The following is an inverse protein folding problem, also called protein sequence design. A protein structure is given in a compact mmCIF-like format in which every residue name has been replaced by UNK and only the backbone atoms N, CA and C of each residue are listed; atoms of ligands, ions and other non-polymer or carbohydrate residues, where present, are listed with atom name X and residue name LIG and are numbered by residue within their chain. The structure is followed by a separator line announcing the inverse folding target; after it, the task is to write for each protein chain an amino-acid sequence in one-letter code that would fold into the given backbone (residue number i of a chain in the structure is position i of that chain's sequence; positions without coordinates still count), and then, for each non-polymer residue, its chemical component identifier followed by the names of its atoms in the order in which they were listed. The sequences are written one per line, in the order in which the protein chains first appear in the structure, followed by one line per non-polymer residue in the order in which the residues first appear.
data_IF_511427511103
#
_entry.id   IF_511427511103
#
_cell.length_a   1.000
_cell.length_b   1.000
_cell.length_c   1.000
_cell.angle_alpha   90.00
_cell.angle_beta   90.00
_cell.angle_gamma   90.00
#
_symmetry.space_group_name_H-M   'P 1'
#
loop_
_entity.id
_entity.type
_entity.pdbx_description
1 polymer ?
#
# COMPACT_ATOMS: atom_id res chain seq x y z
N UNK A 1 -38.97 22.80 54.65
CA UNK A 1 -38.63 23.38 53.01
C UNK A 1 -39.12 22.87 52.26
N UNK A 2 -40.10 23.72 51.58
CA UNK A 2 -40.46 23.53 49.93
C UNK A 2 -40.17 22.67 48.94
N UNK A 3 -41.03 21.68 48.68
CA UNK A 3 -41.81 21.62 47.26
C UNK A 3 -41.23 21.03 46.17
N UNK A 4 -41.40 19.62 45.88
CA UNK A 4 -42.19 19.09 44.93
C UNK A 4 -42.48 19.33 43.23
N UNK A 5 -42.43 18.06 42.47
CA UNK A 5 -42.84 17.97 41.39
C UNK A 5 -43.05 18.24 39.65
N UNK A 6 -42.62 17.37 38.90
CA UNK A 6 -42.98 16.70 38.29
C UNK A 6 -43.17 17.86 36.69
N UNK A 7 -43.63 17.01 35.73
CA UNK A 7 -44.33 16.92 34.45
C UNK A 7 -43.65 18.33 33.43
N UNK A 8 -42.88 17.39 32.01
CA UNK A 8 -43.26 16.64 30.66
C UNK A 8 -44.08 17.75 29.46
N UNK A 9 -43.19 17.88 28.43
CA UNK A 9 -44.24 18.37 27.14
C UNK A 9 -43.77 18.96 26.63
N UNK A 10 -43.56 19.35 25.30
CA UNK A 10 -42.86 20.12 23.89
C UNK A 10 -42.73 19.17 23.22
N UNK A 11 -42.86 18.13 22.14
CA UNK A 11 -44.14 18.61 20.62
C UNK A 11 -43.42 19.25 19.47
N UNK A 12 -43.02 18.68 18.47
CA UNK A 12 -44.02 19.28 17.43
C UNK A 12 -43.37 20.54 16.66
N UNK A 13 -42.66 20.68 15.59
CA UNK A 13 -43.04 21.52 14.08
C UNK A 13 -41.68 20.87 13.00
N UNK A 14 -42.50 20.07 12.35
CA UNK A 14 -42.26 19.82 10.86
C UNK A 14 -42.13 21.16 10.13
N UNK A 15 -41.07 21.80 9.29
CA UNK A 15 -41.17 22.78 8.65
C UNK A 15 -40.97 21.93 6.90
N UNK A 16 -41.54 21.98 6.40
CA UNK A 16 -41.39 21.75 4.96
C UNK A 16 -40.86 22.84 4.17
N UNK A 17 -40.16 22.37 3.15
CA UNK A 17 -39.38 22.63 2.01
C UNK A 17 -40.56 22.96 0.56
N UNK A 18 -40.75 24.31 0.44
CA UNK A 18 -41.48 24.68 -0.55
C UNK A 18 -40.46 25.65 -1.42
N UNK A 19 -40.52 24.77 -2.70
CA UNK A 19 -39.89 24.97 -3.86
C UNK A 19 -41.07 26.61 -4.44
N UNK A 20 -40.14 27.47 -4.79
CA UNK A 20 -40.53 28.46 -5.99
C UNK A 20 -39.05 29.36 -6.23
N UNK A 21 -38.88 28.89 -7.99
CA UNK A 21 -38.99 29.52 -9.19
C UNK A 21 -38.15 30.68 -9.19
N UNK A 22 -37.25 30.40 -10.08
CA UNK A 22 -36.85 31.94 -10.89
C UNK A 22 -38.43 32.15 -11.96
N UNK A 23 -38.51 33.39 -12.24
CA UNK A 23 -38.86 34.12 -13.09
C UNK A 23 -37.93 35.06 -13.17
N UNK A 24 -37.82 35.63 -14.42
CA UNK A 24 -36.95 37.00 -14.95
C UNK A 24 -38.29 38.30 -15.49
N UNK A 25 -37.65 39.03 -14.90
CA UNK A 25 -38.04 40.57 -16.61
C UNK A 25 -38.38 41.79 -15.59
N UNK A 26 -37.50 42.45 -16.04
CA UNK A 26 -38.18 43.44 -16.13
C UNK A 26 -38.24 44.84 -15.79
N UNK A 27 -37.17 45.97 -15.99
CA UNK A 27 -37.11 47.30 -15.86
C UNK A 27 -37.55 48.41 -15.02
N UNK A 28 -36.80 49.94 -14.54
CA UNK A 28 -36.94 50.91 -14.23
C UNK A 28 -37.63 51.30 -13.24
N UNK A 29 -36.43 52.51 -13.00
CA UNK A 29 -36.23 54.27 -12.49
C UNK A 29 -36.28 54.64 -11.47
N UNK A 30 -35.24 55.54 -11.27
CA UNK A 30 -35.46 56.65 -10.15
C UNK A 30 -35.65 56.33 -8.62
N UNK A 31 -33.78 56.92 -7.93
CA UNK A 31 -34.06 58.62 -7.53
C UNK A 31 -35.01 58.62 -6.67
N UNK A 32 -35.17 59.17 -5.36
CA UNK A 32 -33.66 59.74 -4.68
C UNK A 32 -33.60 59.78 -3.25
N UNK A 33 -32.52 60.29 -1.86
CA UNK A 33 -32.44 61.00 -1.31
C UNK A 33 -33.92 61.11 0.07
N UNK A 34 -32.99 60.89 1.49
CA UNK A 34 -32.18 61.71 2.13
C UNK A 34 -32.05 61.16 3.65
N UNK A 35 -30.93 61.64 3.63
CA UNK A 35 -30.66 61.61 5.80
C UNK A 35 -30.79 60.93 6.18
N UNK A 36 -29.44 60.33 7.16
CA UNK A 36 -28.30 60.39 8.12
C UNK A 36 -28.93 61.16 9.57
N UNK A 37 -28.83 60.37 10.79
CA UNK A 37 -28.08 60.76 11.76
C UNK A 37 -28.53 59.30 12.72
N UNK A 38 -27.77 58.94 13.97
CA UNK A 38 -26.17 58.76 14.29
C UNK A 38 -26.95 58.16 15.65
N UNK A 39 -24.57 57.97 15.71
CA UNK A 39 -23.97 56.88 16.61
C UNK A 39 -23.30 55.54 17.01
N UNK A 40 -21.95 55.96 16.59
CA UNK A 40 -21.03 55.17 17.05
C UNK A 40 -20.97 54.10 17.72
N UNK A 41 -19.98 53.29 17.54
CA UNK A 41 -18.44 53.20 17.96
C UNK A 41 -17.68 51.85 17.57
N UNK A 42 -16.74 52.49 16.71
CA UNK A 42 -15.30 52.14 17.34
C UNK A 42 -14.74 51.09 17.48
N UNK A 43 -14.07 50.48 16.32
CA UNK A 43 -12.69 49.83 16.06
C UNK A 43 -11.82 49.99 14.80
N UNK A 44 -10.71 50.92 14.60
CA UNK A 44 -10.06 50.93 13.47
C UNK A 44 -8.86 50.08 13.67
N UNK A 45 -8.29 49.59 12.64
CA UNK A 45 -7.51 50.10 11.12
C UNK A 45 -6.42 48.79 10.48
N UNK A 46 -6.97 48.62 9.58
CA UNK A 46 -6.07 49.28 8.35
C UNK A 46 -6.60 48.73 7.20
N UNK A 47 -6.79 49.18 6.27
CA UNK A 47 -7.75 49.17 5.05
C UNK A 47 -6.23 48.30 3.69
N UNK A 48 -6.19 46.92 3.83
CA UNK A 48 -5.57 46.76 2.41
C UNK A 48 -6.30 47.76 0.92
N UNK A 49 -5.45 47.71 -0.39
CA UNK A 49 -5.68 48.56 -1.18
C UNK A 49 -6.72 47.78 -2.48
N UNK A 50 -7.26 48.20 -3.05
CA UNK A 50 -8.70 46.89 -4.08
C UNK A 50 -7.34 46.40 -4.68
N UNK A 51 -7.26 45.49 -5.02
CA UNK A 51 -6.99 44.30 -5.56
C UNK A 51 -6.97 44.42 -7.24
N UNK A 52 -5.83 45.02 -8.15
CA UNK A 52 -5.81 45.05 -9.18
C UNK A 52 -6.60 43.93 -10.13
N UNK A 53 -7.71 43.70 -10.79
CA UNK A 53 -7.88 42.94 -11.82
C UNK A 53 -7.26 42.85 -12.82
N UNK A 54 -6.29 43.15 -13.04
CA UNK A 54 -5.40 42.67 -14.19
C UNK A 54 -4.36 41.66 -14.61
N UNK A 55 -4.89 40.41 -13.17
CA UNK A 55 -4.11 39.19 -13.67
C UNK A 55 -4.80 37.70 -13.08
N UNK A 56 -6.11 37.63 -13.40
CA UNK A 56 -6.43 36.29 -12.94
C UNK A 56 -5.24 35.11 -13.16
N UNK A 57 -5.01 35.21 -14.50
CA UNK A 57 -4.20 33.83 -14.93
C UNK A 57 -2.73 33.93 -14.06
N UNK A 58 -2.40 34.89 -13.68
CA UNK A 58 -1.28 34.80 -13.03
C UNK A 58 -1.24 34.35 -11.52
N UNK A 59 -2.44 34.72 -10.67
CA UNK A 59 -2.65 34.50 -9.65
C UNK A 59 -3.09 32.92 -9.42
N UNK A 60 -4.04 32.84 -10.26
CA UNK A 60 -3.90 30.92 -9.87
C UNK A 60 -3.01 29.84 -10.69
N UNK A 61 -2.11 30.42 -11.68
CA UNK A 61 -0.73 29.91 -11.63
C UNK A 61 0.26 29.52 -10.35
N UNK A 62 0.39 30.85 -10.12
CA UNK A 62 1.28 31.43 -8.49
C UNK A 62 0.10 30.17 -7.56
N UNK A 63 -1.05 29.87 -7.43
CA UNK A 63 -1.76 29.15 -6.45
C UNK A 63 -1.39 27.56 -6.83
N UNK A 64 -1.57 27.16 -7.51
CA UNK A 64 -0.94 25.88 -8.34
C UNK A 64 -0.23 25.58 -8.53
N UNK A 65 1.32 26.55 -8.90
CA UNK A 65 2.60 26.13 -8.72
C UNK A 65 3.25 26.42 -7.37
N UNK A 66 3.12 27.21 -6.59
CA UNK A 66 2.95 27.20 -5.55
C UNK A 66 2.60 25.84 -4.21
N UNK A 67 1.51 25.64 -4.51
CA UNK A 67 0.35 24.04 -3.89
C UNK A 67 1.53 22.76 -4.15
N UNK A 68 1.67 22.74 -6.02
CA UNK A 68 2.79 21.70 -6.59
C UNK A 68 4.07 21.76 -5.46
N UNK A 69 4.85 23.18 -5.60
CA UNK A 69 6.01 23.18 -5.60
C UNK A 69 6.48 23.21 -4.10
N UNK A 70 5.36 23.63 -3.14
CA UNK A 70 5.23 23.56 -1.64
C UNK A 70 5.25 22.16 -1.20
N UNK A 71 4.23 21.80 -1.50
CA UNK A 71 4.43 20.00 -1.30
C UNK A 71 5.74 19.05 -2.05
N UNK A 72 6.30 19.35 -3.28
CA UNK A 72 7.24 18.79 -3.73
C UNK A 72 8.63 19.51 -2.61
N UNK A 73 8.53 20.95 -2.53
CA UNK A 73 9.73 21.27 -1.93
C UNK A 73 9.76 20.75 0.00
N UNK A 74 8.41 20.78 0.57
CA UNK A 74 8.47 19.88 2.04
C UNK A 74 8.43 18.78 1.68
N UNK A 75 8.26 17.51 0.62
CA UNK A 75 8.64 16.20 0.95
C UNK A 75 10.32 16.45 0.34
N UNK A 76 10.83 15.58 2.44
CA UNK A 76 11.83 15.17 2.71
C UNK A 76 12.38 14.08 1.81
N UNK A 77 11.29 13.16 0.66
CA UNK A 77 12.03 12.56 -0.33
C UNK A 77 12.39 13.12 -1.73
N UNK A 78 12.24 14.17 -1.28
CA UNK A 78 12.67 15.38 -3.17
C UNK A 78 14.22 15.02 -3.16
N UNK A 79 14.91 15.52 -1.31
CA UNK A 79 16.42 15.21 -1.87
C UNK A 79 17.01 14.06 -1.83
N UNK A 80 16.02 12.72 -1.82
CA UNK A 80 16.27 11.59 -2.62
C UNK A 80 16.43 11.75 -3.72
N UNK A 81 15.99 12.24 -4.40
CA UNK A 81 16.05 12.49 -6.40
C UNK A 81 17.15 13.38 -6.52
N UNK A 82 18.36 13.83 -5.59
CA UNK A 82 19.38 14.78 -5.85
C UNK A 82 18.64 15.94 -6.90
N UNK A 83 17.53 16.56 -6.66
CA UNK A 83 17.30 17.55 -7.94
C UNK A 83 18.56 19.20 -7.81
N UNK A 84 18.30 19.95 -8.60
CA UNK A 84 19.02 21.31 -8.68
C UNK A 84 17.91 22.03 -8.37
N UNK A 85 17.90 22.65 -7.01
CA UNK A 85 17.07 23.55 -6.66
C UNK A 85 17.48 25.06 -7.35
N UNK A 86 18.48 25.88 -7.77
CA UNK A 86 18.89 26.54 -8.55
C UNK A 86 18.03 26.73 -9.94
N UNK A 87 18.19 25.36 -10.50
CA UNK A 87 17.76 24.63 -12.30
C UNK A 87 16.27 24.60 -11.89
N UNK A 88 15.65 24.55 -10.74
CA UNK A 88 14.14 24.44 -10.74
C UNK A 88 13.56 25.57 -10.30
N UNK A 89 14.37 26.56 -9.57
CA UNK A 89 13.98 27.94 -9.74
C UNK A 89 13.94 28.79 -11.24
N UNK A 90 15.25 28.49 -11.63
CA UNK A 90 15.17 28.94 -13.48
C UNK A 90 14.31 28.76 -14.36
N UNK A 91 13.81 27.68 -13.68
CA UNK A 91 12.72 26.99 -15.14
C UNK A 91 11.05 27.38 -14.52
N UNK A 92 11.13 27.95 -13.64
CA UNK A 92 9.96 28.57 -13.22
C UNK A 92 9.90 29.85 -13.18
N UNK A 93 10.94 30.44 -13.41
CA UNK A 93 11.17 32.18 -13.59
C UNK A 93 11.05 31.94 -14.45
N UNK A 94 11.52 31.27 -15.83
CA UNK A 94 11.40 31.24 -17.53
C UNK A 94 9.99 30.90 -17.68
N UNK A 95 9.54 30.40 -17.18
CA UNK A 95 7.93 29.57 -16.90
C UNK A 95 6.88 31.27 -16.70
N UNK A 96 7.17 32.05 -15.74
CA UNK A 96 6.50 33.00 -15.16
C UNK A 96 6.91 34.23 -16.37
N UNK A 97 7.96 34.38 -16.63
CA UNK A 97 7.86 35.32 -17.73
C UNK A 97 8.08 34.87 -18.76
N UNK A 98 7.17 33.73 -19.42
CA UNK A 98 6.82 33.79 -20.60
C UNK A 98 7.82 33.30 -21.70
N UNK A 99 9.03 32.93 -21.30
CA UNK A 99 10.35 33.14 -22.00
C UNK A 99 10.15 31.41 -22.69
N UNK A 100 10.73 31.35 -23.82
CA UNK A 100 11.20 30.07 -24.58
C UNK A 100 12.25 28.99 -23.44
N UNK A 101 11.96 27.68 -23.05
CA UNK A 101 12.52 26.62 -22.75
C UNK A 101 13.79 26.62 -22.77
N UNK A 102 14.69 26.93 -22.33
CA UNK A 102 16.48 26.52 -22.26
C UNK A 102 16.81 25.09 -22.57
N UNK A 103 15.77 24.25 -22.58
CA UNK A 103 15.88 23.20 -23.00
C UNK A 103 14.74 22.67 -24.11
N UNK A 104 14.97 21.66 -24.83
CA UNK A 104 14.15 21.44 -25.82
C UNK A 104 12.79 20.82 -25.27
N UNK A 105 11.51 21.19 -25.67
CA UNK A 105 10.14 20.54 -25.13
C UNK A 105 10.25 18.85 -25.39
N UNK A 106 11.04 17.90 -25.60
CA UNK A 106 10.52 16.73 -25.96
C UNK A 106 11.73 16.12 -25.08
N UNK A 107 12.61 17.07 -24.06
CA UNK A 107 13.68 16.55 -23.38
C UNK A 107 13.14 16.91 -22.17
N UNK A 108 12.30 18.00 -21.43
CA UNK A 108 11.30 18.63 -20.91
C UNK A 108 10.50 16.93 -20.44
N UNK A 109 9.83 16.64 -21.57
CA UNK A 109 9.02 15.67 -21.15
C UNK A 109 9.29 14.09 -21.22
N UNK A 110 10.57 13.90 -21.45
CA UNK A 110 11.45 12.89 -20.94
C UNK A 110 11.82 12.85 -19.67
N UNK A 111 12.18 13.69 -19.16
CA UNK A 111 12.89 14.20 -17.82
C UNK A 111 12.23 14.26 -16.79
N UNK A 112 10.46 14.77 -17.39
CA UNK A 112 9.67 14.60 -16.28
C UNK A 112 8.80 12.96 -16.26
N UNK A 113 8.76 12.19 -17.43
CA UNK A 113 8.43 10.88 -17.31
C UNK A 113 9.68 10.34 -16.27
N UNK A 114 11.20 9.92 -16.55
CA UNK A 114 11.97 10.06 -16.23
C UNK A 114 11.73 9.95 -14.30
N UNK A 115 11.70 10.76 -13.95
CA UNK A 115 11.33 11.79 -12.61
C UNK A 115 10.14 11.09 -11.74
N UNK A 116 8.95 10.93 -12.80
CA UNK A 116 8.12 10.14 -12.68
C UNK A 116 8.57 8.78 -11.89
N UNK A 117 8.51 7.91 -12.86
CA UNK A 117 9.13 6.83 -13.09
C UNK A 117 10.39 6.29 -11.85
N UNK A 118 11.31 7.65 -11.30
CA UNK A 118 12.11 7.02 -10.19
C UNK A 118 11.24 7.72 -8.73
N UNK A 119 10.25 8.39 -8.95
CA UNK A 119 9.14 8.41 -7.97
C UNK A 119 8.19 7.90 -7.38
N UNK A 120 7.93 6.98 -8.79
CA UNK A 120 6.88 5.90 -8.29
C UNK A 120 8.18 4.72 -7.66
N UNK A 121 9.54 4.47 -8.18
CA UNK A 121 9.67 3.44 -7.62
C UNK A 121 10.23 3.46 -6.68
N UNK A 122 11.05 5.02 -5.93
CA UNK A 122 11.41 5.16 -4.51
C UNK A 122 9.96 4.57 -3.85
N UNK A 123 8.53 5.37 -4.29
CA UNK A 123 7.87 5.21 -3.53
C UNK A 123 6.97 3.48 -3.16
N UNK A 124 7.44 2.50 -4.25
CA UNK A 124 7.05 1.51 -4.30
C UNK A 124 8.09 0.51 -3.20
N UNK A 125 9.25 1.31 -3.65
CA UNK A 125 10.77 0.29 -2.61
C UNK A 125 10.01 1.06 -0.87
N UNK A 126 9.98 2.10 -0.92
CA UNK A 126 9.62 2.31 0.35
C UNK A 126 8.14 1.34 0.93
N UNK A 127 7.15 1.26 0.14
CA UNK A 127 5.95 0.57 0.79
C UNK A 127 6.56 -0.80 1.09
N UNK A 128 7.35 -1.11 0.14
CA UNK A 128 7.92 -2.50 0.60
C UNK A 128 8.49 -2.98 1.40
N UNK A 129 9.33 -1.68 1.65
CA UNK A 129 10.43 -2.34 3.36
C UNK A 129 9.33 -1.65 4.34
N UNK A 130 8.44 -0.92 4.29
CA UNK A 130 7.50 -1.51 5.48
C UNK A 130 6.98 -2.26 5.29
N UNK A 131 6.31 -2.98 4.64
CA UNK A 131 5.09 -4.58 4.68
C UNK A 131 6.19 -5.42 5.25
N UNK A 132 8.03 -5.22 4.41
CA UNK A 132 8.52 -6.12 5.16
C UNK A 132 8.56 -6.25 6.27
N UNK A 133 8.91 -5.19 7.18
CA UNK A 133 8.59 -4.51 8.94
C UNK A 133 7.70 -5.16 9.63
N UNK A 134 6.60 -5.30 8.39
CA UNK A 134 5.37 -6.20 9.71
C UNK A 134 4.79 -6.90 9.07
N UNK A 135 5.24 -8.05 8.31
CA UNK A 135 5.05 -8.86 7.68
C UNK A 135 4.82 -10.26 8.33
N UNK A 136 5.75 -10.38 9.21
CA UNK A 136 5.95 -11.40 10.40
C UNK A 136 4.75 -11.72 11.25
N UNK A 137 4.50 -10.30 11.62
CA UNK A 137 3.03 -9.73 12.74
C UNK A 137 1.65 -10.07 11.70
N UNK A 138 1.85 -9.88 10.47
CA UNK A 138 0.34 -10.26 9.89
C UNK A 138 0.27 -11.78 9.61
N UNK A 139 1.43 -12.40 8.90
CA UNK A 139 2.08 -13.79 8.75
C UNK A 139 1.35 -15.34 10.23
N UNK A 140 2.01 -14.36 11.30
CA UNK A 140 2.24 -15.18 12.56
C UNK A 140 1.12 -15.13 13.15
N UNK A 141 0.02 -14.54 12.99
CA UNK A 141 -1.36 -14.17 13.52
C UNK A 141 -2.16 -15.12 13.08
N UNK A 142 -2.28 -16.20 14.59
CA UNK A 142 -3.82 -16.97 14.42
C UNK A 142 -4.90 -16.70 13.95
N UNK A 143 -5.15 -15.26 13.84
CA UNK A 143 -6.23 -14.38 13.59
C UNK A 143 -6.29 -13.64 12.06
N UNK A 144 -5.17 -14.29 11.33
CA UNK A 144 -4.74 -14.01 9.80
C UNK A 144 -5.65 -15.24 9.22
N UNK A 145 -6.14 -15.02 7.85
CA UNK A 145 -6.84 -16.56 7.67
C UNK A 145 -5.62 -16.89 6.26
N UNK A 146 -5.62 -18.20 5.78
CA UNK A 146 -4.81 -18.31 5.05
C UNK A 146 -4.76 -19.83 4.30
N UNK A 147 -4.51 -19.88 3.20
CA UNK A 147 -4.89 -21.04 2.50
C UNK A 147 -4.20 -22.53 3.04
N UNK A 148 -4.73 -23.57 2.76
CA UNK A 148 -3.87 -24.91 3.24
C UNK A 148 -2.43 -24.81 2.55
N UNK A 149 -1.30 -24.56 2.51
CA UNK A 149 -0.37 -24.61 2.10
C UNK A 149 0.35 -24.68 3.31
N UNK A 150 1.33 -25.54 3.44
CA UNK A 150 2.79 -25.69 3.88
C UNK A 150 3.96 -25.52 3.18
N UNK A 151 4.71 -25.06 3.81
CA UNK A 151 5.81 -24.25 3.34
C UNK A 151 5.42 -23.72 2.06
N UNK A 152 4.97 -23.00 1.83
CA UNK A 152 4.67 -21.88 0.79
C UNK A 152 6.75 -21.72 -0.08
N UNK A 153 6.82 -21.46 -1.59
CA UNK A 153 7.51 -20.69 -1.82
C UNK A 153 7.40 -19.06 -2.08
N UNK A 154 6.05 -18.81 -2.10
CA UNK A 154 5.84 -17.62 -2.45
C UNK A 154 4.70 -17.70 -1.19
N UNK A 155 3.96 -16.05 -0.71
CA UNK A 155 3.11 -15.92 -0.18
C UNK A 155 2.47 -14.74 -1.00
N UNK A 156 1.35 -14.57 -1.20
CA UNK A 156 0.38 -13.54 -1.97
C UNK A 156 -0.60 -13.12 -0.69
N UNK A 157 -0.28 -12.00 -0.12
CA UNK A 157 -1.11 -11.58 1.03
C UNK A 157 -2.03 -10.12 0.06
N UNK A 158 -3.20 -10.42 0.07
CA UNK A 158 -4.47 -9.91 0.20
C UNK A 158 -5.14 -8.87 0.93
N UNK A 159 -5.41 -7.60 1.29
CA UNK A 159 -5.87 -6.97 1.58
C UNK A 159 -7.26 -6.60 1.18
N UNK A 160 -8.26 -6.82 1.54
CA UNK A 160 -9.88 -6.77 0.97
C UNK A 160 -10.77 -6.35 2.02
N UNK A 161 -11.67 -6.22 1.62
CA UNK A 161 -12.88 -5.53 2.05
C UNK A 161 -14.34 -6.36 1.57
N UNK A 162 -15.19 -6.78 1.64
CA UNK A 162 -16.28 -7.58 1.33
C UNK A 162 -17.18 -6.58 0.47
N UNK A 163 -17.14 -5.62 1.11
CA UNK A 163 -18.13 -4.54 0.19
C UNK A 163 -17.47 -3.70 -0.88
N UNK A 164 -16.06 -4.48 -1.34
CA UNK A 164 -15.48 -3.63 -2.10
C UNK A 164 -15.66 -4.42 -3.90
N UNK A 165 -15.92 -3.67 -4.81
CA UNK A 165 -16.36 -4.33 -5.87
C UNK A 165 -14.83 -4.56 -6.96
N UNK A 166 -14.03 -3.97 -6.42
CA UNK A 166 -12.94 -5.05 -7.04
C UNK A 166 -12.04 -5.91 -6.69
N UNK A 167 -12.00 -6.18 -5.03
CA UNK A 167 -12.02 -7.62 -4.52
C UNK A 167 -13.21 -8.27 -5.09
N UNK A 168 -14.64 -8.41 -5.46
CA UNK A 168 -15.25 -9.13 -5.76
C UNK A 168 -14.73 -9.78 -7.35
N UNK A 169 -14.32 -9.00 -8.10
CA UNK A 169 -13.58 -8.81 -9.33
C UNK A 169 -12.48 -9.57 -8.97
N UNK A 170 -11.72 -9.70 -8.02
CA UNK A 170 -10.30 -10.32 -8.23
C UNK A 170 -10.52 -11.74 -7.68
N UNK A 171 -11.64 -11.84 -6.18
CA UNK A 171 -11.61 -13.47 -5.84
C UNK A 171 -11.51 -14.33 -6.69
N UNK A 172 -12.35 -14.43 -8.09
CA UNK A 172 -12.06 -15.38 -9.03
C UNK A 172 -10.59 -15.50 -9.84
N UNK A 173 -9.71 -14.24 -9.65
CA UNK A 173 -8.41 -14.79 -9.99
C UNK A 173 -7.57 -15.20 -8.97
N UNK A 174 -7.49 -15.04 -8.31
CA UNK A 174 -6.84 -15.61 -6.48
C UNK A 174 -7.67 -16.54 -6.50
N UNK A 175 -8.89 -17.34 -7.21
CA UNK A 175 -9.41 -18.63 -6.54
C UNK A 175 -8.24 -19.37 -8.15
N UNK A 176 -7.67 -19.13 -9.20
CA UNK A 176 -6.89 -19.31 -10.51
C UNK A 176 -5.49 -19.93 -10.27
N UNK A 177 -4.97 -18.49 -8.88
CA UNK A 177 -3.80 -18.85 -8.36
C UNK A 177 -3.61 -19.72 -7.75
N UNK A 178 -4.51 -19.96 -7.08
CA UNK A 178 -4.40 -21.36 -5.55
C UNK A 178 -4.85 -22.25 -6.49
N UNK A 179 -5.16 -22.43 -7.46
CA UNK A 179 -5.71 -23.70 -8.66
C UNK A 179 -4.15 -24.28 -8.98
N UNK A 180 -4.07 -23.49 -9.46
CA UNK A 180 -2.48 -23.26 -10.97
C UNK A 180 -1.24 -23.02 -10.00
N UNK A 181 -1.05 -22.98 -8.71
CA UNK A 181 0.41 -22.84 -7.96
C UNK A 181 0.46 -23.31 -6.45
N UNK A 182 0.35 -24.72 -6.58
CA UNK A 182 0.53 -25.84 -5.31
C UNK A 182 1.45 -25.40 -4.22
N UNK A 183 2.19 -24.59 -4.59
CA UNK A 183 2.99 -23.90 -3.69
C UNK A 183 3.27 -22.26 -3.59
N UNK A 184 2.36 -21.59 -3.66
CA UNK A 184 1.78 -20.70 -3.07
C UNK A 184 0.81 -20.27 -1.90
N UNK A 185 1.33 -19.35 -1.28
CA UNK A 185 0.49 -19.63 0.03
C UNK A 185 -0.39 -18.23 -0.21
N UNK A 186 -1.72 -17.97 0.04
CA UNK A 186 -2.54 -17.05 -0.12
C UNK A 186 -3.01 -16.69 1.64
N UNK A 187 -2.55 -15.61 1.68
CA UNK A 187 -2.90 -14.56 3.01
C UNK A 187 -4.04 -13.58 2.93
N UNK A 188 -5.11 -14.18 3.79
CA UNK A 188 -6.07 -13.26 3.46
C UNK A 188 -6.28 -12.12 4.75
N UNK A 189 -5.81 -11.22 4.52
CA UNK A 189 -5.79 -9.89 5.60
C UNK A 189 -7.13 -8.80 5.08
N UNK A 190 -7.93 -9.15 6.06
CA UNK A 190 -9.32 -8.79 6.37
C UNK A 190 -9.00 -7.67 6.42
N UNK A 191 -9.95 -6.73 6.10
CA UNK A 191 -9.70 -5.48 5.73
C UNK A 191 -10.84 -4.42 5.59
N UNK A 192 -11.60 -4.46 6.49
CA UNK A 192 -13.09 -3.99 6.44
C UNK A 192 -12.70 -2.32 6.35
N UNK A 193 -12.17 -1.69 5.78
CA UNK A 193 -12.43 -0.30 5.25
C UNK A 193 -13.63 0.46 5.46
N UNK A 194 -14.74 -0.23 4.71
CA UNK A 194 -15.81 0.27 4.35
C UNK A 194 -17.00 -0.11 6.03
N UNK A 195 -16.35 -0.62 6.92
CA UNK A 195 -17.22 -0.61 8.22
C UNK A 195 -17.83 0.62 8.89
N UNK A 196 -16.87 1.52 8.84
CA UNK A 196 -18.00 2.75 9.06
C UNK A 196 -19.34 2.90 8.41
N UNK A 197 -19.28 2.77 6.98
CA UNK A 197 -20.15 3.62 6.19
C UNK A 197 -21.27 2.23 5.45
N UNK A 198 -20.48 1.24 5.68
CA UNK A 198 -21.40 -0.54 5.23
C UNK A 198 -21.02 -1.67 6.25
N UNK A 199 -21.45 -1.40 7.72
CA UNK A 199 -21.23 -2.28 8.69
C UNK A 199 -21.07 -3.31 8.83
N UNK A 200 -21.85 -4.17 7.68
CA UNK A 200 -21.84 -5.40 7.20
C UNK A 200 -20.72 -6.22 6.96
N UNK A 201 -20.01 -4.75 6.35
CA UNK A 201 -18.16 -5.52 5.94
C UNK A 201 -17.42 -5.60 6.99
N UNK A 202 -17.74 -5.17 8.47
CA UNK A 202 -17.12 -5.32 9.68
C UNK A 202 -17.47 -6.33 10.01
N UNK A 203 -18.77 -6.44 10.01
CA UNK A 203 -19.03 -7.94 10.58
C UNK A 203 -19.08 -9.39 9.68
N UNK A 204 -19.08 -9.33 8.22
CA UNK A 204 -18.56 -10.51 7.31
C UNK A 204 -16.56 -10.62 7.75
N UNK A 205 -15.90 -9.47 8.10
CA UNK A 205 -14.33 -9.40 8.52
C UNK A 205 -14.67 -11.08 9.38
N UNK A 206 -15.34 -10.24 10.74
CA UNK A 206 -15.01 -10.89 11.88
C UNK A 206 -15.59 -12.49 12.17
N UNK A 207 -16.99 -12.15 11.31
CA UNK A 207 -17.06 -14.43 10.93
C UNK A 207 -16.21 -15.12 10.16
N UNK A 208 -15.80 -14.92 8.96
CA UNK A 208 -14.71 -14.94 8.23
C UNK A 208 -13.67 -15.41 8.61
N UNK A 209 -12.79 -14.27 10.17
CA UNK A 209 -12.06 -14.91 10.67
C UNK A 209 -12.12 -15.66 11.75
N UNK A 210 -13.39 -15.77 12.76
CA UNK A 210 -13.61 -16.59 13.80
C UNK A 210 -14.09 -18.00 12.39
N UNK A 211 -14.54 -18.03 11.46
CA UNK A 211 -14.62 -19.45 10.99
C UNK A 211 -13.31 -20.13 10.39
N UNK A 212 -12.31 -19.49 10.33
CA UNK A 212 -11.03 -19.65 9.57
C UNK A 212 -10.40 -20.23 11.47
N UNK A 213 -10.63 -19.85 12.62
CA UNK A 213 -10.08 -19.89 13.62
C UNK A 213 -10.71 -21.37 13.83
N UNK A 214 -12.06 -21.49 14.00
CA UNK A 214 -13.14 -22.50 14.48
C UNK A 214 -12.17 -24.16 13.54
N UNK A 215 -12.58 -23.70 12.25
CA UNK A 215 -12.97 -24.71 10.80
C UNK A 215 -12.06 -24.82 9.85
N UNK A 216 -10.99 -24.04 10.09
CA UNK A 216 -10.23 -24.21 8.96
C UNK A 216 -10.32 -23.38 7.87
N UNK A 217 -8.94 -23.82 7.04
CA UNK A 217 -8.67 -22.54 5.86
C UNK A 217 -10.20 -23.08 4.99
N UNK A 218 -10.44 -24.51 4.88
CA UNK A 218 -10.90 -24.78 3.37
C UNK A 218 -12.57 -24.47 3.95
N UNK A 219 -13.12 -24.42 5.26
CA UNK A 219 -14.35 -23.46 5.59
C UNK A 219 -14.47 -22.08 5.27
N UNK A 220 -13.23 -21.23 5.64
CA UNK A 220 -12.96 -20.02 5.30
C UNK A 220 -12.85 -19.34 4.04
N UNK A 221 -12.02 -20.42 3.50
CA UNK A 221 -12.26 -20.05 1.56
C UNK A 221 -13.97 -20.47 1.10
N UNK A 222 -14.33 -21.21 1.60
CA UNK A 222 -16.11 -21.69 1.21
C UNK A 222 -16.62 -20.23 0.90
N UNK A 223 -16.26 -19.63 2.52
CA UNK A 223 -17.34 -18.94 3.31
C UNK A 223 -16.99 -17.51 2.52
N UNK A 224 -15.72 -17.13 2.35
CA UNK A 224 -14.86 -15.63 1.36
C UNK A 224 -15.72 -16.06 -0.07
N UNK A 225 -15.30 -16.70 -0.95
CA UNK A 225 -16.08 -17.64 -2.02
C UNK A 225 -17.02 -17.04 -2.16
N UNK A 226 -17.95 -17.57 -0.92
CA UNK A 226 -19.52 -17.53 -1.15
C UNK A 226 -20.20 -16.19 -0.74
N UNK A 227 -19.12 -15.19 -0.07
CA UNK A 227 -19.54 -13.73 0.29
C UNK A 227 -19.53 -12.88 -1.35
N UNK A 228 -18.91 -13.17 -1.68
CA UNK A 228 -18.24 -12.45 -3.12
C UNK A 228 -19.30 -12.95 -4.23
N UNK A 229 -19.53 -14.36 -4.44
CA UNK A 229 -20.51 -14.58 -5.28
C UNK A 229 -21.96 -14.59 -5.12
N UNK A 230 -22.40 -13.54 -3.84
CA UNK A 230 -23.54 -12.87 -3.68
C UNK A 230 -23.80 -11.93 -4.87
N UNK A 231 -22.24 -11.43 -4.91
CA UNK A 231 -22.74 -10.10 -5.75
C UNK A 231 -22.91 -9.09 -4.93
N UNK A 232 -23.20 -9.22 -3.77
CA UNK A 232 -24.12 -8.00 -2.60
C UNK A 232 -22.72 -7.47 -1.99
N UNK A 233 -22.27 -6.37 -3.18
CA UNK A 233 -20.68 -5.34 -2.99
C UNK A 233 -21.93 -3.97 -2.75
N UNK A 234 -20.48 -3.02 -2.36
CA UNK A 234 -20.97 -1.60 -2.68
C UNK A 234 -21.88 -0.75 -1.85
N UNK A 235 -22.60 -1.39 -0.55
CA UNK A 235 -23.16 -1.19 0.10
C UNK A 235 -24.58 -2.19 0.39
N UNK A 236 -24.16 -3.26 -0.56
CA UNK A 236 -25.64 -4.02 -0.64
C UNK A 236 -25.75 -5.34 0.79
N UNK A 237 -24.09 -5.21 1.10
CA UNK A 237 -24.03 -7.03 1.75
C UNK A 237 -25.05 -6.64 2.82
N UNK A 238 -25.82 -7.45 3.73
CA UNK A 238 -26.56 -7.72 4.64
C UNK A 238 -25.78 -8.60 5.44
N UNK A 239 -26.24 -8.17 7.34
CA UNK A 239 -25.86 -9.59 7.97
C UNK A 239 -26.41 -10.67 8.06
N UNK A 240 -27.81 -11.12 7.08
CA UNK A 240 -28.32 -12.26 7.21
C UNK A 240 -28.14 -12.93 6.18
N UNK A 241 -27.14 -12.30 4.80
CA UNK A 241 -26.55 -13.34 3.97
C UNK A 241 -25.05 -13.54 4.50
N UNK A 242 -24.45 -13.00 5.39
CA UNK A 242 -23.42 -13.27 5.83
C UNK A 242 -23.38 -14.54 6.99
N UNK A 243 -24.38 -14.30 7.63
CA UNK A 243 -24.98 -15.60 8.20
C UNK A 243 -25.36 -16.89 7.47
N UNK A 244 -25.71 -16.99 6.38
CA UNK A 244 -26.52 -18.03 5.35
C UNK A 244 -25.06 -18.51 4.75
N UNK A 245 -24.17 -17.56 4.44
CA UNK A 245 -23.43 -17.94 3.73
C UNK A 245 -22.35 -19.24 4.71
N UNK A 246 -22.21 -17.89 5.65
CA UNK A 246 -21.33 -19.18 6.71
C UNK A 246 -22.13 -20.44 7.73
N UNK A 247 -23.24 -20.41 7.29
CA UNK A 247 -24.03 -22.02 7.33
C UNK A 247 -23.63 -23.03 6.53
N UNK A 248 -23.86 -22.05 5.24
CA UNK A 248 -23.39 -23.22 3.83
C UNK A 248 -21.82 -23.63 3.90
N UNK A 249 -20.99 -22.52 4.67
CA UNK A 249 -19.44 -23.24 4.81
C UNK A 249 -19.44 -24.18 5.57
N UNK A 250 -20.37 -24.32 6.74
CA UNK A 250 -20.89 -25.51 7.80
C UNK A 250 -20.31 -25.00 9.35
N UNK A 251 -20.56 -23.31 8.99
CA UNK A 251 -20.66 -22.75 10.40
C UNK A 251 -21.66 -23.15 11.36
N UNK A 252 -21.46 -22.92 12.71
CA UNK A 252 -22.13 -23.13 13.89
C UNK A 252 -22.36 -21.56 14.38
N UNK A 253 -23.27 -20.50 14.04
CA UNK A 253 -23.33 -18.92 13.92
C UNK A 253 -23.12 -19.23 16.11
N UNK A 254 -23.71 -19.60 16.46
CA UNK A 254 -23.82 -19.64 18.04
C UNK A 254 -22.14 -19.97 18.29
N UNK A 255 -21.23 -21.14 17.55
CA UNK A 255 -19.97 -20.83 18.05
C UNK A 255 -19.05 -19.80 17.89
N UNK A 256 -19.34 -19.34 16.10
CA UNK A 256 -18.75 -17.83 15.19
C UNK A 256 -19.15 -16.79 16.21
N UNK A 257 -20.42 -16.46 16.70
CA UNK A 257 -20.75 -15.39 17.47
C UNK A 257 -19.90 -15.44 19.04
N UNK A 258 -19.79 -16.61 20.00
CA UNK A 258 -18.76 -16.47 20.80
C UNK A 258 -17.16 -16.31 20.31
N UNK A 259 -16.81 -17.01 19.49
CA UNK A 259 -15.35 -16.49 19.21
C UNK A 259 -15.02 -15.33 18.75
N UNK A 260 -15.69 -14.64 17.98
CA UNK A 260 -15.85 -12.80 17.90
C UNK A 260 -15.20 -11.99 19.14
N UNK A 261 -16.41 -12.70 20.04
CA UNK A 261 -15.87 -12.18 21.53
C UNK A 261 -15.00 -12.00 22.22
N UNK A 262 -14.38 -13.76 22.15
CA UNK A 262 -13.66 -14.33 23.53
C UNK A 262 -12.31 -14.30 23.04
N UNK A 263 -12.09 -14.44 21.70
CA UNK A 263 -10.75 -14.17 21.09
C UNK A 263 -10.50 -13.14 20.49
N UNK A 264 -11.26 -11.78 20.96
CA UNK A 264 -11.53 -10.31 20.25
C UNK A 264 -10.99 -10.03 19.11
N UNK A 265 -11.39 -10.43 18.11
CA UNK A 265 -11.72 -10.75 17.04
C UNK A 265 -11.50 -8.95 16.42
N UNK A 266 -12.66 -8.12 16.70
CA UNK A 266 -13.06 -7.15 16.56
C UNK A 266 -11.79 -5.95 16.63
N UNK A 267 -10.74 -6.24 17.64
CA UNK A 267 -9.57 -5.39 17.95
C UNK A 267 -8.32 -5.93 16.75
N UNK A 268 -8.45 -6.98 16.82
CA UNK A 268 -7.56 -7.68 15.58
C UNK A 268 -7.89 -6.89 14.26
N UNK A 269 -8.92 -6.96 13.75
CA UNK A 269 -9.13 -5.79 12.59
C UNK A 269 -9.07 -4.70 12.85
N UNK A 270 -8.91 -4.41 13.96
CA UNK A 270 -8.50 -2.66 14.34
C UNK A 270 -6.91 -2.29 14.07
N UNK A 271 -6.63 -3.45 14.67
CA UNK A 271 -5.33 -3.43 14.66
C UNK A 271 -4.39 -3.47 13.43
N UNK A 272 -5.29 -4.42 12.66
CA UNK A 272 -4.38 -4.33 10.87
C UNK A 272 -5.31 -3.47 10.05
N UNK A 273 -6.46 -2.75 10.33
CA UNK A 273 -6.71 -1.09 9.58
C UNK A 273 -5.58 -0.15 9.72
N UNK A 274 -5.53 -0.17 10.83
CA UNK A 274 -4.62 0.92 11.71
C UNK A 274 -2.89 0.51 11.20
N UNK A 275 -2.40 -0.84 10.94
CA UNK A 275 -1.14 -1.04 10.59
C UNK A 275 -1.05 -0.81 9.07
N UNK A 276 -2.21 -1.59 8.75
CA UNK A 276 -2.32 -1.17 6.87
C UNK A 276 -2.36 0.65 6.44
N UNK A 277 -3.51 1.41 7.15
CA UNK A 277 -3.44 2.89 7.38
C UNK A 277 -1.82 3.90 7.47
N UNK A 278 -1.33 3.27 8.53
CA UNK A 278 -0.68 4.12 8.86
C UNK A 278 0.67 3.72 8.75
N UNK A 279 1.29 2.59 8.67
CA UNK A 279 2.85 1.70 8.35
C UNK A 279 2.44 1.30 6.87
N UNK A 280 1.66 1.03 5.98
CA UNK A 280 1.58 0.46 4.98
C UNK A 280 0.85 1.29 3.88
N UNK A 281 0.16 2.36 4.35
CA UNK A 281 -0.07 3.39 3.44
C UNK A 281 -1.24 3.26 2.12
N UNK A 282 -1.94 2.11 2.54
CA UNK A 282 -2.86 1.41 1.93
C UNK A 282 -4.13 2.29 1.78
N UNK A 283 -4.42 2.62 1.07
CA UNK A 283 -5.38 3.60 0.66
C UNK A 283 -6.79 2.97 -0.24
N UNK A 284 -6.94 1.65 -0.56
CA UNK A 284 -8.01 1.57 -1.09
C UNK A 284 -7.42 -0.39 -0.77
N UNK A 285 -8.66 -1.27 -1.38
CA UNK A 285 -8.57 -2.50 -1.58
C UNK A 285 -9.13 -2.49 -2.62
N UNK A 286 -8.57 -4.38 -3.62
CA UNK A 286 -7.67 -5.11 -3.08
C UNK A 286 -6.60 -4.24 -3.22
N UNK A 287 -5.48 -4.67 -2.10
CA UNK A 287 -4.40 -4.59 -2.42
C UNK A 287 -3.50 -5.51 -1.92
N UNK A 288 -2.54 -6.16 -2.98
CA UNK A 288 -1.59 -6.98 -2.79
C UNK A 288 -0.30 -7.10 -2.58
N UNK A 289 0.17 -7.89 -2.13
CA UNK A 289 1.74 -7.92 -1.67
C UNK A 289 2.11 -9.49 -2.09
N UNK A 290 2.59 -9.29 -3.04
CA UNK A 290 3.70 -10.99 -3.82
C UNK A 290 5.21 -11.23 -2.84
N UNK A 291 5.38 -11.97 -2.55
CA UNK A 291 6.83 -11.83 -1.72
C UNK A 291 7.83 -13.48 -1.25
N UNK A 292 8.55 -14.10 -1.45
CA UNK A 292 8.99 -15.12 -1.17
C UNK A 292 8.53 -15.23 0.12
N UNK A 293 8.72 -16.47 0.41
CA UNK A 293 8.30 -16.85 1.86
C UNK A 293 9.55 -16.89 2.81
N UNK A 294 10.97 -16.66 1.96
CA UNK A 294 11.95 -16.72 2.71
C UNK A 294 12.45 -15.66 1.64
N UNK A 295 13.49 -15.32 2.75
CA UNK A 295 14.33 -13.90 1.92
C UNK A 295 13.58 -13.09 1.28
N UNK A 296 12.53 -12.50 1.76
CA UNK A 296 12.02 -11.07 1.24
C UNK A 296 12.91 -10.00 1.16
N UNK A 297 13.10 -9.16 -0.17
CA UNK A 297 13.52 -8.07 -0.22
C UNK A 297 12.44 -7.06 -1.24
N UNK A 298 13.57 -5.94 -1.28
CA UNK A 298 12.86 -5.19 -1.94
C UNK A 298 13.02 -5.50 -3.26
N UNK A 299 13.85 -5.89 -4.11
CA UNK A 299 14.39 -6.79 -5.51
C UNK A 299 13.16 -7.39 -5.57
N UNK A 300 12.81 -8.48 -4.94
CA UNK A 300 11.96 -9.82 -5.26
C UNK A 300 10.86 -9.59 -4.68
N UNK A 301 10.06 -8.84 -3.98
CA UNK A 301 8.95 -8.21 -3.77
C UNK A 301 8.07 -7.56 -4.48
N UNK A 302 6.80 -7.86 -4.71
CA UNK A 302 5.56 -6.80 -5.66
C UNK A 302 4.71 -5.90 -4.98
N UNK A 303 4.65 -5.04 -5.06
CA UNK A 303 3.18 -4.44 -4.50
C UNK A 303 1.95 -4.54 -5.75
N UNK A 304 1.31 -4.58 -5.69
CA UNK A 304 -0.24 -4.25 -6.68
C UNK A 304 -1.00 -3.57 -5.82
N UNK A 305 -1.29 -2.07 -5.84
CA UNK A 305 -2.82 -1.40 -5.57
C UNK A 305 -3.36 -1.38 -6.30
N UNK A 306 -4.71 -1.71 -6.15
CA UNK A 306 -5.99 -2.53 -7.14
C UNK A 306 -6.24 -3.62 -7.61
N UNK A 307 -7.04 -3.66 -8.31
CA UNK A 307 -7.49 -5.30 -8.96
C UNK A 307 -6.23 -5.23 -9.80
N UNK A 308 -5.99 -6.59 -10.46
CA UNK A 308 -4.83 -7.11 -11.39
C UNK A 308 -6.09 -8.69 -11.89
N UNK A 309 -5.46 -9.07 -12.56
CA UNK A 309 -5.53 -10.45 -13.59
C UNK A 309 -4.90 -11.63 -13.30
N UNK A 310 -5.14 -12.79 -12.65
CA UNK A 310 -3.94 -14.42 -12.71
C UNK A 310 -2.44 -13.93 -13.21
N UNK A 311 -2.64 -13.46 -14.20
CA UNK A 311 -1.17 -13.06 -15.40
C UNK A 311 -0.48 -12.22 -14.75
N UNK A 312 -1.09 -10.90 -13.97
CA UNK A 312 -0.67 -9.98 -13.28
C UNK A 312 0.16 -10.58 -11.88
N UNK A 313 -1.07 -11.74 -11.30
CA UNK A 313 -0.18 -12.27 -9.90
C UNK A 313 0.90 -13.01 -10.44
N UNK A 314 0.45 -14.17 -11.93
CA UNK A 314 1.08 -14.83 -11.82
C UNK A 314 3.00 -14.15 -12.32
N UNK A 315 3.45 -13.25 -12.82
CA UNK A 315 4.43 -12.25 -13.02
C UNK A 315 4.73 -12.20 -11.97
N UNK A 316 4.48 -11.87 -10.81
CA UNK A 316 4.39 -10.98 -9.75
C UNK A 316 5.05 -12.21 -8.41
N UNK A 317 4.73 -13.53 -8.86
CA UNK A 317 5.09 -14.70 -8.43
C UNK A 317 5.98 -15.23 -8.93
N UNK A 318 6.58 -14.91 -10.32
CA UNK A 318 7.72 -15.70 -11.05
C UNK A 318 8.38 -14.63 -10.67
N UNK A 319 8.65 -13.54 -10.23
CA UNK A 319 9.81 -12.28 -10.27
C UNK A 319 10.19 -13.01 -8.85
N UNK A 320 9.60 -13.28 -7.74
CA UNK A 320 9.76 -13.83 -6.18
C UNK A 320 10.27 -14.90 -6.42
N UNK A 321 9.98 -16.02 -7.03
CA UNK A 321 10.71 -17.56 -7.23
C UNK A 321 12.52 -16.92 -8.04
N UNK A 322 12.50 -16.32 -9.28
CA UNK A 322 13.73 -15.91 -9.85
C UNK A 322 14.86 -15.10 -8.98
N UNK A 323 14.64 -14.38 -7.72
CA UNK A 323 15.33 -13.53 -7.31
C UNK A 323 15.93 -14.79 -6.51
N UNK A 324 15.25 -15.77 -5.71
CA UNK A 324 15.26 -16.80 -4.51
C UNK A 324 16.64 -17.53 -4.93
N UNK A 325 16.28 -17.95 -6.68
CA UNK A 325 17.52 -18.80 -7.29
C UNK A 325 18.59 -18.36 -7.38
N UNK A 326 18.70 -17.24 -7.72
CA UNK A 326 20.21 -16.29 -7.82
C UNK A 326 21.07 -16.01 -6.64
N UNK A 327 20.76 -16.25 -5.40
CA UNK A 327 21.55 -16.65 -4.02
C UNK A 327 21.46 -17.59 -4.00
N UNK A 328 20.67 -19.15 -4.05
CA UNK A 328 21.36 -20.09 -4.14
C UNK A 328 22.96 -20.83 -4.70
N UNK A 329 21.85 -20.15 -6.35
CA UNK A 329 23.20 -20.25 -7.59
C UNK A 329 25.16 -19.39 -6.88
N UNK A 330 24.84 -18.36 -6.33
CA UNK A 330 26.33 -17.90 -5.58
C UNK A 330 26.59 -18.24 -4.91
N UNK A 331 26.03 -19.03 -3.42
CA UNK A 331 26.37 -19.90 -2.64
C UNK A 331 27.09 -21.33 -2.82
N UNK A 332 26.49 -22.01 -4.47
CA UNK A 332 27.08 -22.73 -4.99
C UNK A 332 27.64 -22.75 -5.78
N UNK A 333 28.34 -21.23 -6.91
CA UNK A 333 29.51 -21.36 -6.98
C UNK A 333 30.32 -21.15 -6.39
N UNK A 334 30.60 -19.96 -5.56
CA UNK A 334 31.37 -19.86 -4.31
C UNK A 334 31.94 -21.10 -3.62
N UNK A 335 31.44 -22.03 -3.28
CA UNK A 335 31.41 -23.48 -2.75
C UNK A 335 32.16 -24.03 -3.52
N UNK A 336 31.63 -23.94 -4.86
CA UNK A 336 33.05 -24.31 -6.36
C UNK A 336 33.96 -24.40 -6.35
N UNK A 337 33.97 -23.02 -6.63
CA UNK A 337 35.12 -21.96 -6.27
C UNK A 337 35.86 -22.07 -5.18
N UNK A 338 35.41 -22.34 -4.10
CA UNK A 338 36.23 -22.45 -3.02
C UNK A 338 36.98 -23.49 -3.06
N UNK A 339 36.52 -24.51 -3.49
CA UNK A 339 36.62 -26.35 -3.30
C UNK A 339 37.76 -25.92 -4.58
N UNK A 340 37.80 -25.96 -5.75
CA UNK A 340 38.72 -25.53 -6.57
C UNK A 340 39.92 -24.76 -6.21
N UNK A 341 39.71 -23.35 -5.73
CA UNK A 341 40.66 -22.80 -5.41
C UNK A 341 41.55 -23.74 -4.34
N UNK A 342 41.21 -24.26 -3.02
CA UNK A 342 41.56 -25.63 -1.75
C UNK A 342 42.52 -26.73 -3.09
N UNK A 343 41.61 -26.84 -4.19
CA UNK A 343 42.40 -28.17 -4.67
C UNK A 343 43.47 -27.73 -5.46
N UNK A 344 43.21 -26.40 -5.85
CA UNK A 344 44.77 -25.22 -6.63
C UNK A 344 45.86 -25.52 -6.14
N UNK A 345 45.46 -24.85 -4.87
CA UNK A 345 46.71 -24.57 -3.72
C UNK A 345 47.10 -25.97 -3.04
N UNK A 346 46.48 -27.12 -2.77
CA UNK A 346 46.90 -28.34 -2.32
C UNK A 346 47.65 -28.66 -3.66
N UNK A 347 47.24 -28.86 -4.86
CA UNK A 347 48.25 -28.96 -5.69
C UNK A 347 49.97 -28.53 -5.86
N UNK A 348 49.93 -27.24 -5.94
CA UNK A 348 51.13 -26.15 -5.89
C UNK A 348 51.91 -26.40 -4.40
N UNK A 349 51.35 -26.96 -3.30
CA UNK A 349 51.51 -27.50 -1.77
C UNK A 349 52.63 -28.25 -2.48
N UNK A 350 51.99 -29.40 -3.24
CA UNK A 350 52.56 -31.18 -3.57
C UNK A 350 53.49 -30.72 -4.60
N UNK A 351 53.09 -29.83 -5.46
CA UNK A 351 54.45 -29.78 -6.58
C UNK A 351 56.06 -28.86 -6.29
N UNK A 352 55.09 -28.15 -4.98
CA UNK A 352 56.52 -27.34 -4.17
C UNK A 352 57.24 -28.62 -3.37
N UNK A 353 56.27 -29.29 -2.24
CA UNK A 353 57.79 -30.51 -2.01
C UNK A 353 58.31 -31.49 -2.53
N UNK A 354 57.63 -32.14 -3.78
CA UNK A 354 58.23 -32.60 -4.83
C UNK A 354 59.29 -32.24 -4.95
N UNK A 355 59.49 -30.69 -5.38
CA UNK A 355 60.95 -30.07 -5.76
C UNK A 355 61.93 -30.38 -5.04
N UNK A 356 61.53 -29.97 -3.20
CA UNK A 356 62.83 -29.79 -2.48
C UNK A 356 62.75 -31.02 -2.17
N UNK A 357 62.42 -32.57 -2.46
CA UNK A 357 62.96 -33.44 -2.42
C UNK A 357 63.69 -34.33 -3.33
N UNK A 358 63.93 -33.67 -4.68
CA UNK A 358 64.87 -33.65 -5.81
C UNK A 358 65.99 -32.92 -5.68
N UNK A 359 65.91 -31.64 -4.70
CA UNK A 359 66.97 -30.38 -4.59
C UNK A 359 67.92 -31.36 -3.21
N UNK A 360 67.41 -32.35 -2.38
CA UNK A 360 67.93 -32.77 -1.16
C UNK A 360 69.23 -33.99 -1.67
N UNK A 361 68.76 -34.70 -2.52
CA UNK A 361 69.52 -35.75 -3.07
C UNK A 361 70.69 -35.87 -4.13
N UNK A 362 71.30 -34.42 -4.53
CA UNK A 362 72.20 -34.26 -5.54
C UNK A 362 73.22 -33.22 -4.98
N UNK A 363 73.42 -33.22 -3.36
CA UNK A 363 74.72 -32.77 -2.84
C UNK A 363 75.40 -32.82 -1.75
N UNK A 364 75.47 -34.53 -2.06
CA UNK A 364 76.35 -35.66 -1.45
C UNK A 364 76.92 -36.38 -2.19
N UNK A 365 77.60 -35.85 -3.43
CA UNK A 365 78.54 -36.84 -4.23
C UNK A 365 79.67 -35.51 -5.30
N UNK A 366 80.50 -34.44 -4.46
CA UNK A 366 81.36 -34.23 -4.82
C UNK A 366 82.77 -33.49 -3.80
N UNK A 367 83.41 -33.98 -2.87
CA UNK A 367 84.77 -33.47 -2.14
C UNK A 367 85.54 -34.30 -2.13
N UNK A 368 86.09 -34.67 -2.93
CA UNK A 368 87.88 -35.95 -2.91
C UNK A 368 88.27 -35.48 -4.00
N UNK A 369 89.42 -34.63 -3.43
CA UNK A 369 90.80 -35.22 -4.17
C UNK A 369 91.64 -33.68 -4.82
N UNK A 370 92.78 -33.55 -4.03
CA UNK A 370 93.83 -32.84 -4.07
C UNK A 370 94.13 -31.16 -4.57
N UNK A 371 94.70 -30.53 -3.62
CA UNK A 371 96.32 -30.25 -3.28
C UNK A 371 96.69 -29.59 -2.21
#
# INVERSE_FOLDING_TARGET
MTKKKLLKALAIAAITTSLVACSDSSNNDKSSTTSTSSGSSVATTTVAAPADNTNITANASYTIGYGMGSSIAADKNIKSFRLDNNKIMAGFEDAINAKKPAIPLEDIANNMNTLRDKMQQQMNQKAVTSFLSVQDSIYNSDLTPKSDIKNPDVVVYEFFDYQCMYCSKLAPEIEKIMKDNSNVQIVFAEFPIFGQKAPASEYAAEVGTAIYKLYGADAYIKYHNGIFATGEDEGSLKNSTVDNVAKQAGADMTKVNKAIQDDKIADHLKDMLKMGFDQLGIQGTPFLVIAPAKDATTANTTIIGGYTTADGIQAAINKAKSTATTASTNEQTDAKQAQNDINTVTAEAQATSGSIEQSAQQSQDDDSVEA
#
